data_IF_357660979564
#
_entry.id   IF_357660979564
#
_cell.length_a   1.000
_cell.length_b   1.000
_cell.length_c   1.000
_cell.angle_alpha   90.00
_cell.angle_beta   90.00
_cell.angle_gamma   90.00
#
_symmetry.space_group_name_H-M   'P 1'
#
loop_
_entity.id
_entity.type
_entity.pdbx_description
1 polymer ?
#
# COMPACT_ATOMS: atom_id res chain seq x y z
N UNK A 1 2.74 17.09 -1.19
CA UNK A 1 1.91 16.84 -0.18
C UNK A 1 2.00 15.46 0.40
N UNK A 2 1.47 15.78 1.52
CA UNK A 2 1.81 14.56 2.96
C UNK A 2 0.46 13.36 2.43
N UNK A 3 0.80 12.48 2.32
CA UNK A 3 -0.37 11.14 2.12
C UNK A 3 -0.14 10.47 3.42
N UNK A 4 -1.41 9.99 3.48
CA UNK A 4 -1.75 9.55 5.03
C UNK A 4 -2.35 8.19 4.64
N UNK A 5 -1.81 7.07 5.41
CA UNK A 5 -2.01 5.87 5.29
C UNK A 5 -2.90 5.31 6.42
N UNK A 6 -4.10 4.82 6.75
CA UNK A 6 -4.29 3.61 7.58
C UNK A 6 -4.11 2.10 7.22
N UNK A 7 -3.48 1.82 8.17
CA UNK A 7 -3.13 0.05 8.14
C UNK A 7 -4.29 -0.63 8.69
N UNK A 8 -4.81 -1.61 8.14
CA UNK A 8 -5.50 -2.81 8.57
C UNK A 8 -4.79 -4.21 8.51
N UNK A 9 -5.25 -5.30 9.12
CA UNK A 9 -4.88 -6.52 8.92
C UNK A 9 -4.42 -6.90 7.53
N UNK A 10 -2.69 -6.80 7.13
CA UNK A 10 -2.39 -7.06 5.63
C UNK A 10 -3.13 -6.14 4.35
N UNK A 11 -3.74 -4.74 4.84
CA UNK A 11 -3.45 -3.79 3.51
C UNK A 11 -3.08 -2.16 4.64
N UNK A 12 -3.34 -1.59 3.36
CA UNK A 12 -3.30 0.06 3.36
C UNK A 12 -4.30 0.72 2.48
N UNK A 13 -5.04 1.67 3.72
CA UNK A 13 -6.00 2.87 2.61
C UNK A 13 -5.07 3.81 2.44
N UNK A 14 -5.23 4.33 2.08
CA UNK A 14 -4.67 6.05 1.64
C UNK A 14 -6.02 6.89 2.41
N UNK A 15 -5.85 7.79 3.13
CA UNK A 15 -6.33 8.15 3.85
C UNK A 15 -7.04 10.17 3.63
N UNK A 16 -8.19 10.33 2.49
CA UNK A 16 -7.88 11.80 2.17
C UNK A 16 -7.30 12.41 3.30
N UNK A 17 -6.65 13.45 2.86
CA UNK A 17 -6.03 14.47 3.30
C UNK A 17 -7.05 15.15 3.84
N UNK A 18 -6.40 14.97 5.26
CA UNK A 18 -7.63 16.01 6.14
C UNK A 18 -6.46 17.33 6.29
N UNK A 19 -7.13 18.61 5.65
CA UNK A 19 -7.02 19.95 5.80
C UNK A 19 -6.40 20.39 7.50
N UNK A 20 -5.11 20.21 8.08
CA UNK A 20 -5.13 20.47 9.38
C UNK A 20 -5.51 21.26 9.69
N UNK A 21 -6.83 21.80 10.19
CA UNK A 21 -6.98 22.63 11.38
C UNK A 21 -6.17 22.21 12.41
N UNK A 22 -5.09 23.55 13.00
CA UNK A 22 -4.80 23.04 14.10
C UNK A 22 -5.36 22.79 15.23
N UNK A 23 -5.24 21.34 16.07
CA UNK A 23 -6.05 22.04 17.74
C UNK A 23 -4.74 21.07 18.43
N UNK A 24 -4.70 21.81 19.18
CA UNK A 24 -4.04 21.60 20.56
C UNK A 24 -3.31 19.83 21.28
N UNK A 25 -2.63 19.45 21.47
CA UNK A 25 -2.13 18.01 21.52
C UNK A 25 -3.04 17.57 23.27
N UNK A 26 -3.86 17.17 23.29
CA UNK A 26 -4.03 16.34 24.75
C UNK A 26 -3.00 15.27 25.17
N UNK A 27 -2.89 15.08 26.61
CA UNK A 27 -1.62 14.41 27.05
C UNK A 27 -1.62 12.75 26.93
N UNK A 28 -0.26 12.04 26.45
CA UNK A 28 0.10 11.51 26.27
C UNK A 28 -0.42 9.89 27.36
N UNK A 29 -1.37 8.97 26.76
CA UNK A 29 -1.55 7.69 27.18
C UNK A 29 -0.54 6.74 26.36
N UNK A 30 -0.06 6.04 27.15
CA UNK A 30 1.06 4.55 27.06
C UNK A 30 0.08 3.85 25.33
N UNK A 31 0.95 3.41 24.80
CA UNK A 31 0.83 2.95 23.12
C UNK A 31 -0.19 1.08 24.10
N UNK A 32 -1.17 0.73 23.15
CA UNK A 32 -1.47 -0.56 23.71
C UNK A 32 -0.51 -1.40 23.42
N UNK A 33 0.43 -2.49 24.08
CA UNK A 33 1.44 -3.56 23.69
C UNK A 33 0.96 -4.38 22.11
N UNK A 34 1.91 -3.63 21.15
CA UNK A 34 1.99 -4.14 20.01
C UNK A 34 1.82 -5.68 19.53
N UNK A 35 1.08 -6.43 18.38
CA UNK A 35 1.10 -7.93 18.02
C UNK A 35 2.34 -8.02 17.99
N UNK A 36 2.89 -9.67 18.06
CA UNK A 36 3.91 -9.92 17.82
C UNK A 36 4.01 -10.58 16.29
N UNK A 37 4.54 -9.34 15.13
CA UNK A 37 4.61 -10.17 13.56
C UNK A 37 4.97 -9.06 12.77
N UNK A 38 4.41 -7.84 13.21
CA UNK A 38 4.30 -6.38 12.44
C UNK A 38 4.97 -5.08 13.07
N UNK A 39 6.23 -5.23 12.51
CA UNK A 39 6.51 -3.67 13.06
C UNK A 39 6.21 -2.75 11.87
N UNK A 40 5.12 -1.37 12.46
CA UNK A 40 4.48 -0.83 11.66
C UNK A 40 5.80 0.02 11.13
N UNK A 41 6.53 0.25 11.27
CA UNK A 41 7.38 0.92 10.60
C UNK A 41 8.23 0.08 9.17
N UNK A 42 7.80 -1.20 9.49
CA UNK A 42 8.55 -1.36 7.69
C UNK A 42 7.71 -1.85 6.45
N UNK A 43 6.63 -1.70 6.75
CA UNK A 43 5.14 -1.91 6.13
C UNK A 43 5.35 -0.16 5.54
N UNK A 44 5.37 0.61 6.11
CA UNK A 44 5.63 1.84 6.00
C UNK A 44 7.00 2.01 5.10
N UNK A 45 7.71 1.38 5.63
CA UNK A 45 9.18 1.60 4.45
C UNK A 45 8.78 1.18 2.92
N UNK A 46 7.97 -0.22 3.10
CA UNK A 46 7.42 -1.09 1.80
C UNK A 46 7.01 0.08 0.80
N UNK A 47 5.93 0.59 1.55
CA UNK A 47 4.92 1.75 0.88
C UNK A 47 5.54 2.57 0.45
N UNK A 48 6.57 3.36 0.98
CA UNK A 48 7.67 4.10 0.77
C UNK A 48 8.05 4.15 -0.86
N UNK A 49 8.70 2.82 -0.81
CA UNK A 49 9.40 2.16 -1.73
C UNK A 49 8.39 1.77 -3.11
N UNK A 50 7.54 1.39 -2.68
CA UNK A 50 6.40 1.12 -3.75
C UNK A 50 5.90 2.42 -4.85
N UNK A 51 5.81 3.60 -3.57
CA UNK A 51 5.93 4.79 -4.42
C UNK A 51 6.54 4.90 -5.11
N UNK A 52 7.63 5.28 -5.30
CA UNK A 52 8.73 5.16 -5.95
C UNK A 52 9.04 4.88 -7.39
N UNK A 53 8.16 3.25 -7.43
CA UNK A 53 8.25 2.52 -8.82
C UNK A 53 6.77 3.67 -9.69
N UNK A 54 6.15 4.23 -8.86
CA UNK A 54 5.46 4.94 -9.49
C UNK A 54 5.78 6.25 -10.11
N UNK A 55 4.64 6.39 -10.96
CA UNK A 55 4.44 8.46 -11.49
C UNK A 55 4.24 9.39 -10.37
N UNK A 56 4.67 10.82 -10.56
CA UNK A 56 4.58 11.33 -9.30
C UNK A 56 2.86 11.89 -9.65
N UNK A 57 2.07 11.71 -10.55
CA UNK A 57 0.95 11.99 -10.49
C UNK A 57 -0.19 10.20 -10.03
N UNK A 58 0.27 9.50 -9.96
CA UNK A 58 0.12 8.37 -10.06
C UNK A 58 -0.70 8.32 -8.26
N UNK A 59 -1.49 7.84 -7.27
CA UNK A 59 -2.09 7.16 -6.17
C UNK A 59 -2.19 5.69 -5.73
N UNK A 60 -1.41 5.43 -5.14
CA UNK A 60 -2.02 3.95 -4.19
C UNK A 60 -3.03 4.20 -3.70
N UNK A 61 -4.29 3.59 -4.01
CA UNK A 61 -5.76 3.98 -2.95
C UNK A 61 -5.69 2.43 -2.15
N UNK A 62 -4.87 1.71 -2.71
CA UNK A 62 -5.00 0.52 -1.96
C UNK A 62 -3.65 -0.43 -1.93
N UNK A 63 -3.04 -0.84 -0.88
CA UNK A 63 -2.10 -2.08 -0.69
C UNK A 63 -2.45 -3.15 -0.38
N UNK A 64 -2.38 -4.42 -0.41
CA UNK A 64 -3.07 -5.66 -0.04
C UNK A 64 -1.38 -6.18 -0.32
N UNK A 65 -0.68 -6.49 1.25
CA UNK A 65 0.23 -7.33 1.56
C UNK A 65 -0.67 -9.29 1.07
N UNK A 66 -0.07 -9.82 0.21
CA UNK A 66 -0.50 -11.17 0.23
C UNK A 66 0.43 -12.11 1.15
N UNK A 67 -0.64 -13.30 1.99
CA UNK A 67 -0.17 -14.42 1.94
C UNK A 67 0.71 -15.65 0.90
N UNK A 68 2.43 -15.36 1.06
CA UNK A 68 2.64 -16.06 0.29
C UNK A 68 3.25 -17.62 0.77
N UNK A 69 3.09 -18.52 -0.25
CA UNK A 69 3.27 -20.14 0.21
C UNK A 69 4.47 -19.69 -0.14
N UNK A 70 5.76 -18.76 -0.67
CA UNK A 70 7.03 -18.95 -0.44
C UNK A 70 7.35 -18.18 0.72
N UNK A 71 7.88 -18.28 1.53
CA UNK A 71 8.35 -17.98 3.23
C UNK A 71 9.01 -17.00 3.34
N UNK A 72 9.61 -16.79 2.27
CA UNK A 72 10.83 -15.49 1.75
C UNK A 72 10.24 -14.24 0.86
N UNK A 73 9.35 -14.17 0.21
CA UNK A 73 8.78 -13.65 -0.72
C UNK A 73 8.06 -12.60 0.06
N UNK A 74 8.11 -11.58 -0.24
CA UNK A 74 6.86 -10.41 0.16
C UNK A 74 6.06 -9.64 -1.08
N UNK A 75 4.76 -10.21 -1.26
CA UNK A 75 4.06 -9.84 -2.29
C UNK A 75 2.76 -8.71 -1.98
N UNK A 76 2.64 -7.60 -2.77
CA UNK A 76 1.93 -6.19 -2.21
C UNK A 76 0.76 -6.32 -3.60
N UNK A 77 -0.38 -6.66 -3.77
CA UNK A 77 -1.03 -6.00 -4.94
C UNK A 77 -1.98 -4.57 -4.51
N UNK A 78 -1.43 -3.88 -5.74
CA UNK A 78 -1.17 -2.42 -5.42
C UNK A 78 -2.67 -2.05 -6.21
N UNK A 79 -3.85 -1.21 -5.57
CA UNK A 79 -4.59 -0.37 -6.47
C UNK A 79 -4.43 0.79 -7.18
N UNK A 80 -3.54 0.92 -8.35
CA UNK A 80 -2.98 2.25 -8.51
C UNK A 80 -4.26 3.39 -9.52
N UNK A 81 -4.34 4.59 -9.31
CA UNK A 81 -4.80 5.49 -10.37
C UNK A 81 -4.05 6.91 -10.48
N UNK A 82 -4.24 7.63 -11.28
CA UNK A 82 -3.85 8.85 -11.86
C UNK A 82 -4.75 10.03 -11.14
N UNK A 83 -4.03 10.75 -10.18
CA UNK A 83 -4.91 12.14 -9.33
C UNK A 83 -5.21 13.30 -10.86
N UNK A 84 -4.95 12.77 -11.75
CA UNK A 84 -5.20 14.25 -13.06
C UNK A 84 -6.53 13.62 -13.01
N UNK A 85 -7.28 15.15 -13.21
CA UNK A 85 -8.84 15.11 -13.74
C UNK A 85 -9.05 14.36 -14.25
N UNK A 86 -10.26 13.78 -14.49
CA UNK A 86 -10.68 13.03 -15.45
C UNK A 86 -10.34 12.19 -16.34
N UNK A 87 -9.21 11.82 -15.49
CA UNK A 87 -8.13 10.00 -15.83
C UNK A 87 -8.53 9.25 -14.49
N UNK A 88 -9.88 9.22 -14.01
CA UNK A 88 -10.23 8.73 -12.58
C UNK A 88 -10.71 7.21 -13.59
N UNK A 89 -11.02 7.20 -14.36
CA UNK A 89 -11.20 5.29 -15.55
C UNK A 89 -9.86 4.75 -15.62
N UNK A 90 -9.07 5.28 -14.98
CA UNK A 90 -7.01 5.05 -15.83
C UNK A 90 -6.92 4.17 -14.51
N UNK A 91 -7.60 3.29 -13.56
CA UNK A 91 -7.24 2.80 -12.76
C UNK A 91 -6.45 1.50 -12.71
N UNK A 92 -5.61 0.65 -12.44
CA UNK A 92 -4.86 -0.11 -12.67
C UNK A 92 -3.87 -1.30 -11.28
N UNK A 93 -4.27 -1.90 -11.63
CA UNK A 93 -3.79 -3.67 -10.29
C UNK A 93 -2.22 -3.51 -10.52
N UNK A 94 -1.55 -3.61 -9.83
CA UNK A 94 -0.06 -3.71 -9.47
C UNK A 94 0.43 -4.84 -8.80
N UNK A 95 1.10 -6.04 -9.31
CA UNK A 95 1.95 -6.69 -8.68
C UNK A 95 3.16 -6.27 -8.40
N UNK A 96 3.72 -5.89 -6.87
CA UNK A 96 4.80 -5.71 -6.18
C UNK A 96 5.73 -6.56 -5.35
N UNK A 97 6.63 -7.15 -5.86
CA UNK A 97 7.46 -8.01 -5.43
C UNK A 97 8.34 -7.79 -4.23
N UNK A 98 9.14 -8.21 -3.47
CA UNK A 98 9.64 -7.94 -2.40
C UNK A 98 10.75 -9.30 -1.98
N UNK A 99 12.35 -9.12 -2.38
CA UNK A 99 12.87 -10.66 -1.93
C UNK A 99 12.47 -11.08 -0.79
N UNK A 100 12.47 -10.02 -0.01
CA UNK A 100 12.65 -10.68 1.36
C UNK A 100 11.97 -9.17 2.01
N UNK A 101 11.32 -9.39 3.88
CA UNK A 101 10.86 -8.49 4.37
C UNK A 101 11.38 -7.68 4.40
N UNK A 102 12.81 -7.40 4.57
CA UNK A 102 13.96 -6.64 4.34
C UNK A 102 14.68 -5.76 3.26
N UNK A 103 13.87 -6.15 2.26
CA UNK A 103 14.52 -5.27 1.48
C UNK A 103 14.15 -4.29 1.29
N UNK A 104 15.32 -3.66 0.75
CA UNK A 104 15.52 -2.28 0.34
C UNK A 104 14.99 -1.98 -1.40
N UNK A 105 14.64 -2.89 -1.76
CA UNK A 105 13.78 -2.71 -3.18
C UNK A 105 13.11 -3.50 -3.66
N UNK A 106 11.79 -3.20 -4.14
CA UNK A 106 10.46 -3.96 -4.61
C UNK A 106 10.84 -3.82 -6.62
N UNK A 107 10.14 -4.73 -6.95
CA UNK A 107 10.55 -5.14 -8.32
C UNK A 107 9.02 -5.14 -8.80
N UNK A 108 8.73 -4.26 -10.09
CA UNK A 108 6.89 -4.72 -10.41
C UNK A 108 7.15 -5.64 -11.21
N UNK A 109 6.10 -6.81 -10.89
CA UNK A 109 6.11 -8.61 -11.49
C UNK A 109 4.60 -8.08 -12.32
N UNK A 110 3.66 -7.84 -11.87
CA UNK A 110 2.40 -7.94 -12.92
C UNK A 110 2.14 -5.85 -13.48
N UNK A 111 1.68 -5.62 -14.16
CA UNK A 111 0.26 -4.71 -14.49
C UNK A 111 -0.71 -5.19 -15.05
N UNK A 112 -1.84 -4.77 -14.67
CA UNK A 112 -3.12 -4.68 -15.56
C UNK A 112 -3.95 -3.80 -15.34
N UNK A 113 -4.81 -3.35 -16.33
CA UNK A 113 -5.93 -2.21 -16.55
C UNK A 113 -6.82 -2.61 -15.51
N UNK A 114 -7.89 -2.11 -14.81
CA UNK A 114 -8.88 -2.51 -14.21
C UNK A 114 -9.91 -1.81 -14.62
N UNK A 115 -10.98 -2.80 -15.14
CA UNK A 115 -12.23 -2.45 -15.89
C UNK A 115 -13.52 -2.65 -14.62
N UNK A 116 -14.80 -2.33 -15.24
CA UNK A 116 -15.91 -2.34 -14.27
C UNK A 116 -16.17 -3.86 -14.15
N UNK A 117 -16.23 -4.46 -15.43
CA UNK A 117 -16.35 -6.16 -15.50
C UNK A 117 -14.91 -7.28 -15.29
N UNK A 118 -13.84 -6.12 -14.77
CA UNK A 118 -12.38 -6.97 -14.36
C UNK A 118 -13.00 -8.15 -12.78
N UNK A 119 -13.09 -9.02 -13.03
CA UNK A 119 -12.74 -10.22 -12.10
C UNK A 119 -11.32 -10.85 -11.80
N UNK A 120 -10.50 -10.71 -10.10
CA UNK A 120 -9.36 -11.13 -10.15
C UNK A 120 -9.39 -11.95 -8.82
N UNK A 121 -8.94 -13.39 -9.30
CA UNK A 121 -8.90 -14.45 -8.22
C UNK A 121 -7.55 -14.85 -7.68
N UNK A 122 -7.26 -14.25 -6.65
CA UNK A 122 -5.95 -15.19 -6.17
C UNK A 122 -5.66 -16.21 -5.94
N UNK A 123 -4.52 -16.83 -6.05
CA UNK A 123 -3.96 -18.18 -6.07
C UNK A 123 -3.26 -18.32 -4.70
N UNK A 124 -3.32 -19.70 -4.55
CA UNK A 124 -2.10 -20.24 -3.16
C UNK A 124 -1.29 -19.31 -2.91
N UNK A 125 0.33 -18.78 -4.04
CA UNK A 125 1.15 -17.98 -4.00
C UNK A 125 1.00 -16.32 -3.43
N UNK A 126 -0.28 -15.98 -3.85
CA UNK A 126 -0.66 -14.99 -3.75
C UNK A 126 -1.63 -13.84 -4.51
#
# INVERSE_FOLDING_TARGET
PRQSFVMVKGAALLLPAEEVLESEPPPAEPPPAEPPGQSPGRQEQHLQLMMQLLRPQDAIRLAVRLESARPRRVRYLLVVRPEELGAEEQTALLGVDFTHEGATRCTLGMVLPLWSDTQVFLDGDG
#
